data_IF_878063739572
#
_entry.id   IF_878063739572
#
_cell.length_a   1.000
_cell.length_b   1.000
_cell.length_c   1.000
_cell.angle_alpha   90.00
_cell.angle_beta   90.00
_cell.angle_gamma   90.00
#
_symmetry.space_group_name_H-M   'P 1'
#
loop_
_entity.id
_entity.type
_entity.pdbx_description
1 polymer ?
#
# COMPACT_ATOMS: atom_id res chain seq x y z
N UNK A 1 -9.21 -3.52 -0.75
CA UNK A 1 -7.63 -3.68 -1.17
C UNK A 1 -7.56 -3.51 -2.45
N UNK A 2 -6.66 -3.08 -3.13
CA UNK A 2 -6.23 -3.08 -4.67
C UNK A 2 -5.45 -3.91 -4.94
N UNK A 3 -5.61 -4.53 -6.13
CA UNK A 3 -4.07 -5.45 -6.46
C UNK A 3 -3.81 -5.48 -7.90
N UNK A 4 -2.62 -6.12 -8.25
CA UNK A 4 -2.48 -6.17 -9.40
C UNK A 4 -1.45 -5.04 -9.18
N UNK A 5 -1.10 -4.35 -8.63
CA UNK A 5 0.09 -3.36 -8.56
C UNK A 5 1.15 -3.41 -8.44
N UNK A 6 2.57 -2.82 -8.53
CA UNK A 6 3.51 -2.59 -8.30
C UNK A 6 4.17 -1.29 -7.86
N UNK A 7 5.72 -1.19 -6.83
CA UNK A 7 6.04 0.42 -6.70
C UNK A 7 7.04 -0.10 -8.01
N UNK A 8 7.08 1.09 -8.65
CA UNK A 8 8.43 0.73 -9.60
C UNK A 8 9.73 1.00 -8.83
N UNK A 9 10.21 0.35 -9.71
CA UNK A 9 11.89 0.24 -9.46
C UNK A 9 12.68 1.37 -9.16
N UNK A 10 12.44 2.30 -10.21
CA UNK A 10 12.68 3.63 -9.98
C UNK A 10 12.45 4.68 -8.33
N UNK A 11 11.65 3.96 -7.73
CA UNK A 11 11.25 4.16 -6.60
C UNK A 11 12.29 3.54 -5.40
N UNK A 12 12.92 4.31 -4.79
CA UNK A 12 14.24 4.14 -4.05
C UNK A 12 13.85 4.34 -1.93
N UNK A 13 13.09 5.28 -2.53
CA UNK A 13 12.62 5.70 -1.07
C UNK A 13 10.84 4.77 -0.54
N UNK A 14 11.02 5.72 0.66
CA UNK A 14 9.72 5.49 0.90
C UNK A 14 7.77 5.79 -0.03
N UNK A 15 6.88 5.26 -0.42
CA UNK A 15 6.05 6.20 -1.30
C UNK A 15 5.14 6.70 -0.23
N UNK A 16 4.49 7.71 -0.33
CA UNK A 16 3.75 8.86 0.44
C UNK A 16 2.78 7.68 0.92
N UNK A 17 2.37 8.13 2.16
CA UNK A 17 0.66 6.92 3.04
C UNK A 17 -0.31 6.94 2.42
N UNK A 18 -0.72 8.47 2.30
CA UNK A 18 -2.05 8.62 1.38
C UNK A 18 -1.83 9.82 0.14
N UNK A 19 -2.36 9.10 -0.87
CA UNK A 19 -2.35 9.59 -1.95
C UNK A 19 -3.46 9.72 -2.64
N UNK A 20 -4.22 11.13 -3.19
CA UNK A 20 -5.29 11.47 -3.45
C UNK A 20 -5.50 11.81 -4.85
N UNK A 21 -4.63 11.48 -5.80
CA UNK A 21 -5.01 11.79 -7.46
C UNK A 21 -4.12 10.78 -7.92
N UNK A 22 -4.64 10.46 -9.04
CA UNK A 22 -4.25 9.62 -10.15
C UNK A 22 -2.53 9.93 -10.13
N UNK A 23 -2.16 11.02 -10.47
CA UNK A 23 -1.33 11.43 -11.39
C UNK A 23 -0.13 11.35 -10.49
N UNK A 24 -0.08 11.77 -8.98
CA UNK A 24 0.35 11.36 -7.56
C UNK A 24 0.91 9.61 -7.92
N UNK A 25 -0.31 8.82 -7.76
CA UNK A 25 -0.31 7.49 -8.03
C UNK A 25 0.77 6.81 -8.93
N UNK A 26 0.27 7.03 -10.03
CA UNK A 26 0.91 7.13 -11.40
C UNK A 26 2.86 7.68 -11.21
N UNK A 27 3.21 7.99 -10.20
CA UNK A 27 4.42 8.49 -9.98
C UNK A 27 5.44 7.11 -9.42
N UNK A 28 4.62 6.44 -8.38
CA UNK A 28 5.03 5.35 -7.63
C UNK A 28 4.90 4.27 -8.00
N UNK A 29 3.41 4.07 -8.82
CA UNK A 29 2.93 2.51 -8.82
C UNK A 29 2.96 2.21 -10.51
N UNK A 30 3.11 0.75 -10.51
CA UNK A 30 2.75 0.41 -12.04
C UNK A 30 1.90 -0.35 -11.99
N UNK A 31 1.19 -0.52 -13.12
CA UNK A 31 -0.27 -2.00 -13.30
C UNK A 31 0.67 -3.33 -13.38
N UNK A 32 0.64 -4.16 -12.67
CA UNK A 32 0.92 -5.22 -13.30
C UNK A 32 -0.70 -6.25 -14.03
N UNK A 33 -0.76 -5.95 -15.14
CA UNK A 33 -1.17 -6.50 -15.84
C UNK A 33 -1.34 -8.48 -16.05
N UNK A 34 -1.96 -9.18 -15.30
CA UNK A 34 -1.82 -10.75 -15.66
C UNK A 34 -2.59 -10.92 -16.74
N UNK A 35 -2.25 -11.86 -18.04
CA UNK A 35 -3.29 -12.65 -18.90
C UNK A 35 -4.09 -13.13 -18.39
N UNK A 36 -5.69 -12.40 -18.37
CA UNK A 36 -6.38 -13.40 -17.48
C UNK A 36 -7.98 -12.62 -17.18
N UNK A 37 -9.09 -12.69 -17.12
CA UNK A 37 -10.27 -12.16 -16.46
C UNK A 37 -9.79 -11.11 -15.05
N UNK A 38 -9.10 -12.32 -14.06
CA UNK A 38 -8.65 -11.47 -12.58
C UNK A 38 -7.70 -10.75 -12.79
N UNK A 39 -6.74 -10.89 -14.13
CA UNK A 39 -5.51 -10.16 -14.07
C UNK A 39 -4.99 -8.11 -14.39
N UNK A 40 -6.90 -7.72 -14.21
CA UNK A 40 -6.86 -6.45 -14.76
C UNK A 40 -6.66 -6.16 -12.96
N UNK A 41 -5.34 -4.78 -12.81
CA UNK A 41 -5.91 -4.07 -11.63
C UNK A 41 -7.13 -3.06 -11.02
N UNK A 42 -7.02 -3.85 -9.85
CA UNK A 42 -8.48 -3.51 -9.33
C UNK A 42 -8.54 -1.82 -9.68
N UNK A 43 -10.02 -1.32 -10.03
CA UNK A 43 -9.90 0.08 -10.74
C UNK A 43 -9.66 0.85 -9.21
N UNK A 44 -9.34 2.42 -9.70
CA UNK A 44 -9.10 3.13 -8.13
C UNK A 44 -9.87 4.34 -8.94
N UNK A 45 -11.00 4.44 -8.97
CA UNK A 45 -11.53 5.98 -9.05
C UNK A 45 -11.44 7.34 -7.83
N UNK A 46 -10.38 8.36 -8.07
CA UNK A 46 -9.79 8.69 -7.48
C UNK A 46 -10.47 10.35 -7.53
N UNK A 47 -12.13 10.16 -8.13
CA UNK A 47 -12.36 11.55 -7.79
C UNK A 47 -13.16 11.19 -6.88
N UNK A 48 -13.58 9.63 -6.14
CA UNK A 48 -14.32 9.48 -4.87
C UNK A 48 -13.79 8.52 -3.84
N UNK A 49 -12.40 8.40 -4.54
CA UNK A 49 -11.51 7.26 -3.82
C UNK A 49 -10.42 7.83 -3.37
N UNK A 50 -9.28 7.73 -2.27
CA UNK A 50 -7.95 7.86 -2.09
C UNK A 50 -7.53 6.34 -1.71
N UNK A 51 -6.49 6.65 -1.37
CA UNK A 51 -5.46 5.41 -1.24
C UNK A 51 -4.39 5.52 -0.27
N UNK A 52 -4.74 4.67 0.62
CA UNK A 52 -3.46 4.45 1.80
C UNK A 52 -2.43 3.21 1.64
N UNK A 53 -1.32 3.72 1.66
CA UNK A 53 -0.03 2.90 1.14
C UNK A 53 0.61 2.81 2.69
N UNK A 54 0.89 1.48 3.00
CA UNK A 54 2.08 1.26 4.17
C UNK A 54 2.95 0.54 3.30
N UNK A 55 4.03 0.95 3.23
CA UNK A 55 5.47 0.48 2.61
C UNK A 55 6.32 0.36 3.49
N UNK A 56 6.36 -1.39 3.04
CA UNK A 56 7.81 -1.46 4.08
C UNK A 56 9.03 -1.56 4.13
N UNK A 57 9.59 -0.65 2.92
CA UNK A 57 10.94 -0.48 2.13
C UNK A 57 11.46 -1.95 1.83
N UNK A 58 12.84 -1.49 1.20
CA UNK A 58 13.18 -2.42 0.28
C UNK A 58 13.35 -3.56 1.70
N UNK A 59 13.68 -4.82 1.33
CA UNK A 59 13.85 -5.77 2.31
C UNK A 59 14.31 -7.25 1.90
N UNK A 60 15.26 -7.99 2.35
CA UNK A 60 15.75 -9.05 1.90
C UNK A 60 15.47 -10.60 2.20
N UNK A 61 14.00 -10.38 2.98
CA UNK A 61 13.33 -11.23 3.60
C UNK A 61 12.02 -11.66 3.06
N UNK A 62 11.54 -12.71 3.69
CA UNK A 62 9.91 -12.62 3.63
C UNK A 62 9.20 -12.28 4.40
N UNK A 63 8.05 -11.20 4.11
CA UNK A 63 7.16 -10.06 4.96
C UNK A 63 5.83 -10.55 4.32
N UNK A 64 4.95 -10.82 5.35
CA UNK A 64 3.37 -10.79 5.13
C UNK A 64 2.97 -9.74 5.79
N UNK A 65 2.46 -8.86 5.34
CA UNK A 65 1.73 -7.70 5.61
C UNK A 65 0.07 -7.75 5.48
N UNK A 66 -0.90 -8.07 6.64
CA UNK A 66 -1.85 -7.83 6.39
C UNK A 66 -2.38 -6.60 6.97
N UNK A 67 -3.11 -6.10 6.78
CA UNK A 67 -4.02 -4.95 6.98
C UNK A 67 -5.12 -5.29 8.39
N UNK A 68 -5.65 -4.74 9.34
CA UNK A 68 -6.21 -5.29 10.62
C UNK A 68 -7.64 -4.26 10.30
N UNK A 69 -6.74 -3.14 10.76
CA UNK A 69 -8.55 -2.06 10.93
C UNK A 69 -8.17 -1.00 10.67
N UNK A 70 -8.82 -0.06 9.79
CA UNK A 70 -8.48 1.10 10.09
C UNK A 70 -9.60 2.42 10.78
N UNK A 71 -8.43 2.64 11.86
CA UNK A 71 -9.19 3.72 12.63
C UNK A 71 -9.20 4.94 12.43
N UNK A 72 -10.25 5.95 12.85
CA UNK A 72 -10.61 7.19 12.47
C UNK A 72 -10.43 8.08 13.82
N UNK A 73 -8.97 8.65 14.15
CA UNK A 73 -9.05 9.79 15.26
C UNK A 73 -9.19 11.09 14.76
N UNK A 74 -9.26 12.33 15.78
CA UNK A 74 -9.81 13.46 15.58
C UNK A 74 -8.96 14.19 14.22
N UNK A 75 -7.95 13.88 14.06
CA UNK A 75 -6.91 14.83 12.90
C UNK A 75 -6.13 13.43 11.85
N UNK A 76 -6.34 12.40 11.88
CA UNK A 76 -5.72 11.13 11.73
C UNK A 76 -6.46 10.09 11.13
N UNK A 77 -5.72 8.92 10.52
CA UNK A 77 -5.95 8.15 10.12
C UNK A 77 -5.22 6.77 11.03
N UNK A 78 -5.58 5.69 11.77
CA UNK A 78 -4.44 5.01 12.26
C UNK A 78 -4.35 3.86 11.69
N UNK A 79 -3.85 3.25 10.93
CA UNK A 79 -4.03 1.65 10.45
C UNK A 79 -3.41 0.90 11.00
N UNK A 80 -4.01 -0.25 11.98
CA UNK A 80 -2.93 -1.64 12.47
C UNK A 80 -2.78 -2.59 11.42
N UNK A 81 -1.12 -3.25 11.58
CA UNK A 81 -0.78 -3.68 10.57
C UNK A 81 0.11 -4.43 10.87
N UNK A 82 -0.68 -6.12 10.62
CA UNK A 82 -0.16 -7.00 11.56
C UNK A 82 1.58 -7.41 10.65
N UNK A 83 2.46 -7.59 10.85
CA UNK A 83 3.48 -8.16 10.38
C UNK A 83 4.60 -9.25 10.84
N UNK A 84 4.83 -10.63 9.73
CA UNK A 84 5.34 -11.99 9.84
C UNK A 84 6.74 -11.65 9.24
N UNK A 85 7.54 -11.78 9.84
CA UNK A 85 8.95 -11.75 9.01
C UNK A 85 8.64 -13.79 8.80
N UNK A 86 8.98 -14.01 7.60
CA UNK A 86 9.71 -15.15 7.24
C UNK A 86 11.26 -15.42 7.03
N UNK A 87 11.55 -16.52 6.24
CA UNK A 87 12.84 -16.69 6.09
C UNK A 87 13.75 -15.49 5.43
N UNK A 88 15.24 -15.38 5.24
CA UNK A 88 15.52 -14.75 4.60
C UNK A 88 15.85 -14.75 3.18
N UNK A 89 15.74 -13.99 2.09
CA UNK A 89 15.45 -13.97 0.72
C UNK A 89 17.10 -14.10 -0.25
N UNK A 90 17.22 -14.70 -1.45
CA UNK A 90 18.36 -14.47 -2.01
C UNK A 90 18.42 -12.95 -3.02
N UNK A 91 16.82 -12.45 -3.24
CA UNK A 91 16.45 -11.35 -3.73
C UNK A 91 16.34 -10.12 -3.04
N UNK A 92 15.69 -9.09 -3.14
CA UNK A 92 15.07 -8.13 -2.75
C UNK A 92 13.88 -7.83 -3.00
N UNK A 93 12.89 -7.36 -2.09
CA UNK A 93 11.44 -6.89 -2.16
C UNK A 93 11.26 -5.79 -1.71
N UNK A 94 10.34 -4.90 -2.62
CA UNK A 94 9.51 -3.90 -2.06
C UNK A 94 8.08 -3.82 -1.75
N UNK A 95 7.59 -4.54 -0.48
CA UNK A 95 6.79 -5.18 0.11
C UNK A 95 5.66 -3.98 0.48
N UNK A 96 4.34 -3.92 -0.03
CA UNK A 96 3.77 -3.04 0.19
C UNK A 96 2.23 -3.31 0.54
N UNK A 97 1.00 -2.80 0.97
CA UNK A 97 -0.57 -2.09 0.83
C UNK A 97 -1.02 -1.46 0.73
N UNK A 98 -1.51 -1.90 -0.10
CA UNK A 98 -2.66 -0.71 -1.11
C UNK A 98 -4.67 -0.99 -0.07
N UNK A 99 -4.74 0.18 0.61
CA UNK A 99 -6.03 0.39 1.05
C UNK A 99 -6.80 1.47 0.62
N UNK A 100 -7.88 1.07 -0.46
CA UNK A 100 -8.48 1.69 -1.10
C UNK A 100 -9.33 2.92 -0.40
N UNK A 101 -10.16 3.49 0.29
CA UNK A 101 -10.64 4.67 1.26
C UNK A 101 -11.64 5.61 0.38
N UNK A 102 -13.03 5.88 0.70
CA UNK A 102 -13.45 7.07 0.59
C UNK A 102 -12.91 8.33 0.82
N UNK A 103 -13.02 9.14 -0.35
CA UNK A 103 -12.46 10.88 -0.12
C UNK A 103 -13.21 11.49 1.11
N UNK A 104 -12.84 12.48 1.71
CA UNK A 104 -12.95 13.40 2.74
C UNK A 104 -12.26 12.44 4.42
N UNK A 105 -11.17 11.45 3.88
CA UNK A 105 -10.78 11.33 5.56
C UNK A 105 -9.59 12.33 5.45
N UNK A 106 -8.67 12.33 6.73
CA UNK A 106 -7.88 13.03 7.13
C UNK A 106 -6.37 12.21 6.43
N UNK A 107 -5.67 13.51 5.58
CA UNK A 107 -4.98 13.30 5.43
C UNK A 107 -3.29 12.66 6.00
N UNK A 108 -3.64 13.06 7.16
CA UNK A 108 -2.25 12.19 8.08
C UNK A 108 -2.44 10.81 8.59
N UNK A 109 -1.77 9.67 8.09
CA UNK A 109 -1.33 8.21 7.83
C UNK A 109 -0.49 8.46 8.84
N UNK A 110 -0.92 7.09 10.17
CA UNK A 110 -0.17 6.66 10.85
C UNK A 110 -0.44 5.17 10.81
N UNK A 111 0.76 4.46 11.28
CA UNK A 111 0.12 2.87 11.28
C UNK A 111 0.86 2.48 12.67
N UNK A 112 0.34 1.57 12.92
CA UNK A 112 0.11 0.57 14.30
C UNK A 112 0.64 -0.99 14.15
N UNK A 113 2.03 -1.08 14.01
CA UNK A 113 2.41 -2.49 13.81
C UNK A 113 2.40 -3.47 14.65
N UNK A 114 1.61 -4.39 14.54
CA UNK A 114 1.96 -5.59 15.56
C UNK A 114 2.81 -6.77 15.05
N UNK A 115 3.89 -6.66 15.40
CA UNK A 115 4.12 -7.80 15.51
C UNK A 115 4.02 -9.20 16.77
N UNK A 116 3.91 -10.28 16.04
CA UNK A 116 3.31 -11.75 16.76
C UNK A 116 4.71 -11.87 17.71
#
# INVERSE_FOLDING_TARGET
MADNYFIKNTVTGLVPRHISSSVEFARYFGMAATMGKNGKPTPIDFSAQDVIVYDAGIVQKQLEITPLTLNHAQDKLILDVNIRSGARQSYQMHPFILLIVPKNLPDKVEFKLKQP
#
